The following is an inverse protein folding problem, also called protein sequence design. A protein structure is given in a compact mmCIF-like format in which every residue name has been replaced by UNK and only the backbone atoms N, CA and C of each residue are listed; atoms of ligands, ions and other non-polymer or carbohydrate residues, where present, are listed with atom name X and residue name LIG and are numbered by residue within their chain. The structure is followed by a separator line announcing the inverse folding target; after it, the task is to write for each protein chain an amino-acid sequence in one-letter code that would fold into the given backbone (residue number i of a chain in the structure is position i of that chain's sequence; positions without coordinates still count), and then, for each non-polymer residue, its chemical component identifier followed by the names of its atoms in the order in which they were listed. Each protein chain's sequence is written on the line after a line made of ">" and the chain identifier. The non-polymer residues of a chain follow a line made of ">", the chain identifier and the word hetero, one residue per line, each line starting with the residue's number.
data_IF_182821048750
#
_entry.id   IF_182821048750
#
_cell.length_a   1.000
_cell.length_b   1.000
_cell.length_c   1.000
_cell.angle_alpha   90.00
_cell.angle_beta   90.00
_cell.angle_gamma   90.00
#
_symmetry.space_group_name_H-M   'P 1'
#
loop_
_entity.id
_entity.type
_entity.pdbx_description
1 polymer ?
#
# COMPACT_ATOMS: atom_id res chain seq x y z
N UNK A 1 -5.51 19.67 18.46
CA UNK A 1 -6.07 20.77 18.55
C UNK A 1 -5.62 21.79 17.14
N UNK A 2 -6.56 22.95 16.90
CA UNK A 2 -5.99 23.70 15.78
C UNK A 2 -4.89 24.84 16.23
N UNK A 3 -4.88 24.90 17.46
CA UNK A 3 -4.15 25.85 18.06
C UNK A 3 -3.44 25.28 19.46
N UNK A 4 -2.29 25.59 19.57
CA UNK A 4 -1.30 25.43 20.60
C UNK A 4 -1.16 26.68 20.86
N UNK A 5 -0.83 27.10 22.94
CA UNK A 5 0.36 28.07 23.23
C UNK A 5 0.84 27.84 23.94
N UNK A 6 2.18 28.30 23.61
CA UNK A 6 3.62 28.46 23.75
C UNK A 6 4.07 29.28 24.33
N UNK A 7 4.81 29.73 25.88
CA UNK A 7 4.99 31.30 26.16
C UNK A 7 4.33 32.35 25.69
N UNK A 8 2.93 32.12 26.06
CA UNK A 8 1.80 33.35 25.93
C UNK A 8 1.49 33.72 24.47
N UNK A 9 2.07 32.74 23.76
CA UNK A 9 2.06 32.87 22.02
C UNK A 9 1.10 31.60 21.53
N UNK A 10 0.39 32.13 20.90
CA UNK A 10 -0.57 31.31 20.31
C UNK A 10 -0.35 30.66 18.56
N UNK A 11 -0.26 29.68 18.29
CA UNK A 11 0.52 28.70 17.01
C UNK A 11 -0.66 27.64 16.48
N UNK A 12 -0.62 27.97 14.74
CA UNK A 12 -1.74 26.99 14.22
C UNK A 12 -0.56 25.47 14.34
N UNK A 13 -1.48 24.49 14.51
CA UNK A 13 -1.02 23.18 14.59
C UNK A 13 -1.22 22.76 13.14
N UNK A 14 -0.68 22.85 12.41
CA UNK A 14 -0.75 22.04 10.86
C UNK A 14 0.11 20.94 10.94
N UNK A 15 0.58 20.38 11.55
CA UNK A 15 1.62 18.95 11.32
C UNK A 15 1.45 18.23 12.89
N UNK A 16 1.18 16.94 12.51
CA UNK A 16 1.55 15.74 13.26
C UNK A 16 3.35 15.35 13.07
N UNK A 17 3.85 15.64 14.33
CA UNK A 17 5.64 15.91 14.13
C UNK A 17 6.17 14.63 14.15
N UNK A 18 7.37 14.20 13.84
CA UNK A 18 7.82 12.77 13.68
C UNK A 18 7.93 12.16 15.16
N UNK A 19 7.44 11.06 15.43
CA UNK A 19 7.29 10.15 16.38
C UNK A 19 6.22 10.52 17.41
N UNK A 20 5.63 11.40 16.98
CA UNK A 20 4.89 12.22 18.02
C UNK A 20 3.63 11.24 18.91
N UNK A 21 3.22 10.22 18.09
CA UNK A 21 2.51 9.16 18.94
C UNK A 21 3.44 8.10 18.82
N UNK A 22 4.90 7.84 18.68
CA UNK A 22 5.58 6.43 19.02
C UNK A 22 5.06 5.65 19.94
N UNK A 23 4.57 4.54 19.85
CA UNK A 23 4.38 3.50 20.89
C UNK A 23 3.48 3.50 21.78
N UNK A 24 2.25 4.57 21.30
CA UNK A 24 1.16 5.26 22.36
C UNK A 24 0.28 4.17 22.13
N UNK A 25 -0.87 4.14 22.86
CA UNK A 25 -1.88 3.40 23.12
C UNK A 25 -2.73 4.39 22.79
N UNK A 26 -3.87 4.48 21.85
CA UNK A 26 -4.50 5.55 21.41
C UNK A 26 -6.12 5.49 21.56
N UNK A 27 -6.47 4.47 21.04
CA UNK A 27 -7.51 3.78 20.95
C UNK A 27 -8.26 4.64 19.20
N UNK A 28 -8.96 5.55 19.84
CA UNK A 28 -10.01 6.51 18.22
C UNK A 28 -9.78 7.80 18.54
N UNK A 29 -8.76 7.97 17.26
CA UNK A 29 -8.12 9.17 17.13
C UNK A 29 -8.72 9.91 15.47
N UNK A 30 -9.13 11.11 15.28
CA UNK A 30 -9.47 12.29 14.22
C UNK A 30 -8.43 13.19 14.31
N UNK A 31 -7.95 13.49 13.23
CA UNK A 31 -7.05 14.17 12.34
C UNK A 31 -7.83 15.34 11.61
N UNK A 32 -7.83 16.57 12.69
CA UNK A 32 -8.21 17.67 11.82
C UNK A 32 -7.85 18.00 10.60
N UNK A 33 -9.24 18.80 9.91
CA UNK A 33 -8.40 19.10 8.76
C UNK A 33 -7.51 20.19 8.33
N UNK A 34 -7.19 20.77 9.39
CA UNK A 34 -5.73 21.96 9.39
C UNK A 34 -4.67 21.22 9.78
N UNK A 35 -4.63 19.73 9.67
CA UNK A 35 -3.30 19.00 9.53
C UNK A 35 -2.99 18.70 7.89
N UNK A 36 -2.20 19.00 7.63
CA UNK A 36 -1.41 18.91 6.06
C UNK A 36 -0.12 17.84 5.93
N UNK A 37 0.09 17.50 7.20
CA UNK A 37 1.07 16.31 7.20
C UNK A 37 1.02 15.21 8.29
N UNK A 38 1.11 14.38 8.10
CA UNK A 38 1.42 13.13 9.26
C UNK A 38 2.98 13.06 8.68
N UNK A 39 3.68 13.73 9.31
CA UNK A 39 5.71 13.19 9.67
C UNK A 39 5.55 11.76 9.94
N UNK A 40 7.18 11.71 9.80
CA UNK A 40 7.77 10.49 9.40
C UNK A 40 7.54 9.51 11.36
N UNK A 41 7.52 8.35 11.01
CA UNK A 41 7.38 7.15 12.34
C UNK A 41 6.23 8.25 13.35
N UNK A 42 5.61 9.02 12.41
CA UNK A 42 4.37 9.56 13.88
C UNK A 42 3.77 8.55 14.20
N UNK A 43 3.25 7.51 14.52
CA UNK A 43 2.30 6.34 14.70
C UNK A 43 3.13 5.55 14.96
N UNK A 44 4.24 5.40 14.47
CA UNK A 44 4.87 3.88 14.72
C UNK A 44 4.29 3.11 15.82
N UNK A 45 4.50 2.15 15.54
CA UNK A 45 3.99 0.80 16.71
C UNK A 45 2.90 1.60 18.05
N UNK A 46 2.28 2.03 17.27
CA UNK A 46 1.24 2.56 18.18
C UNK A 46 0.03 1.29 18.36
N UNK A 47 -0.85 1.45 18.63
CA UNK A 47 -2.51 0.71 18.98
C UNK A 47 -3.23 2.07 18.82
N UNK A 48 -4.00 1.76 17.26
CA UNK A 48 -4.86 2.51 17.32
C UNK A 48 -6.26 1.65 17.00
N UNK A 49 -7.42 1.82 17.63
CA UNK A 49 -8.90 0.80 17.16
C UNK A 49 -8.75 1.62 15.81
N UNK A 50 -9.13 2.96 15.39
CA UNK A 50 -9.67 3.50 14.44
C UNK A 50 -8.98 5.01 14.28
N UNK A 51 -8.59 5.25 13.31
CA UNK A 51 -8.07 6.72 12.86
C UNK A 51 -9.41 7.12 12.05
N UNK A 52 -9.60 8.41 11.73
CA UNK A 52 -10.04 9.38 10.50
C UNK A 52 -8.92 10.56 10.41
N UNK A 53 -8.88 9.92 9.17
CA UNK A 53 -7.71 11.21 8.53
C UNK A 53 -8.50 12.49 7.99
N UNK A 54 -8.07 13.84 8.17
CA UNK A 54 -9.00 14.89 7.81
C UNK A 54 -8.57 15.08 6.27
N UNK A 55 -9.25 16.03 5.59
CA UNK A 55 -9.32 16.20 4.42
C UNK A 55 -8.20 17.24 4.18
N UNK A 56 -7.13 17.98 4.85
CA UNK A 56 -6.78 18.84 5.11
C UNK A 56 -5.23 18.01 4.77
N UNK A 57 -5.35 16.63 5.02
CA UNK A 57 -3.61 15.44 4.84
C UNK A 57 -3.53 15.65 3.35
N UNK A 58 -2.12 16.33 3.31
CA UNK A 58 -1.78 15.81 1.64
C UNK A 58 -0.55 14.82 1.90
N UNK A 59 0.12 14.87 2.92
CA UNK A 59 1.20 13.97 2.52
C UNK A 59 1.05 12.90 4.17
N UNK A 60 1.22 11.61 3.78
CA UNK A 60 1.64 10.66 5.11
C UNK A 60 3.32 10.45 4.42
N UNK A 61 3.93 10.61 5.81
CA UNK A 61 5.42 10.50 5.46
C UNK A 61 6.17 8.97 5.97
N UNK A 62 6.99 8.66 5.55
CA UNK A 62 7.70 7.11 5.80
C UNK A 62 7.43 6.86 6.98
N UNK A 63 7.32 5.68 7.28
CA UNK A 63 7.00 4.53 8.52
C UNK A 63 5.43 5.38 8.81
N UNK A 64 5.05 6.18 8.64
CA UNK A 64 4.01 6.97 9.75
C UNK A 64 3.49 6.03 10.11
N UNK A 65 2.82 4.89 10.14
CA UNK A 65 2.02 3.73 10.45
C UNK A 65 2.94 2.46 10.81
N UNK A 66 3.96 2.14 10.84
CA UNK A 66 4.58 0.70 10.81
C UNK A 66 4.56 0.57 11.80
N UNK A 67 4.31 -1.12 12.13
CA UNK A 67 3.95 -1.89 12.83
C UNK A 67 2.64 -1.25 14.11
N UNK A 68 2.03 -0.71 13.49
CA UNK A 68 0.52 -0.23 14.14
C UNK A 68 -0.38 -1.28 13.95
N UNK A 69 -1.09 -1.14 14.83
CA UNK A 69 -1.97 -2.16 15.45
C UNK A 69 -3.37 -1.98 14.96
N UNK A 70 -3.70 -1.23 13.54
CA UNK A 70 -4.92 -0.89 13.11
C UNK A 70 -5.75 -1.58 12.15
N UNK A 71 -6.66 -1.81 12.63
CA UNK A 71 -7.79 -2.50 11.37
C UNK A 71 -8.11 -1.88 9.84
N UNK A 72 -8.33 -0.80 10.10
CA UNK A 72 -9.21 -0.73 8.71
C UNK A 72 -8.61 1.29 8.33
N UNK A 73 -8.00 1.43 7.52
CA UNK A 73 -7.84 3.07 6.96
C UNK A 73 -8.22 3.83 5.57
N UNK A 74 -9.07 4.71 5.62
CA UNK A 74 -9.41 5.44 4.33
C UNK A 74 -8.68 6.32 4.29
N UNK A 75 -7.89 6.60 3.28
CA UNK A 75 -7.04 7.21 3.32
C UNK A 75 -7.77 8.58 1.63
N UNK A 76 -7.98 10.04 2.38
CA UNK A 76 -8.88 10.86 1.48
C UNK A 76 -8.03 10.96 0.36
N UNK A 77 -8.86 11.68 -0.72
CA UNK A 77 -8.54 11.94 -2.07
C UNK A 77 -7.44 13.23 -2.25
N UNK A 78 -7.63 13.76 -0.71
CA UNK A 78 -6.35 15.16 -1.06
C UNK A 78 -5.32 14.57 -0.56
N UNK A 79 -5.10 13.38 -0.16
CA UNK A 79 -3.52 12.44 0.07
C UNK A 79 -3.14 12.51 -1.26
N UNK A 80 -1.80 13.41 -1.65
CA UNK A 80 -1.02 12.96 -2.77
C UNK A 80 -0.01 12.24 -2.83
N UNK A 81 0.62 11.81 -1.38
CA UNK A 81 1.43 11.06 -1.56
C UNK A 81 1.53 9.98 0.10
N UNK A 82 1.96 8.77 -0.15
CA UNK A 82 2.04 7.77 0.91
C UNK A 82 3.47 7.46 0.80
N UNK A 83 4.41 7.90 1.89
CA UNK A 83 5.71 7.04 1.91
C UNK A 83 6.16 5.82 2.34
N UNK A 84 7.46 5.62 2.26
CA UNK A 84 7.87 4.39 1.50
C UNK A 84 7.75 3.50 3.27
N UNK A 85 7.44 2.46 3.62
CA UNK A 85 7.10 1.67 4.47
C UNK A 85 6.43 2.43 5.49
N UNK A 86 5.22 3.15 5.17
CA UNK A 86 4.14 3.85 5.66
C UNK A 86 3.63 3.06 6.31
N UNK A 87 2.78 1.81 6.18
CA UNK A 87 2.24 0.46 6.58
C UNK A 87 2.99 -0.38 6.76
N UNK A 88 4.51 -0.54 6.98
CA UNK A 88 4.89 -1.92 7.07
C UNK A 88 4.52 -2.44 8.31
N UNK A 89 4.83 -3.77 7.66
CA UNK A 89 3.93 -4.75 9.41
C UNK A 89 3.73 -4.32 10.23
N UNK A 90 2.16 -3.82 9.73
CA UNK A 90 1.04 -3.20 10.59
C UNK A 90 0.53 -4.57 10.30
N UNK A 91 0.33 -5.09 11.54
CA UNK A 91 -0.47 -7.05 11.66
C UNK A 91 -1.65 -6.52 11.55
N UNK A 92 -2.28 -5.57 12.36
CA UNK A 92 -3.84 -5.50 12.43
C UNK A 92 -4.62 -5.09 11.25
N UNK A 93 -3.33 -4.78 9.98
CA UNK A 93 -4.28 -3.87 9.19
C UNK A 93 -5.36 -5.15 8.03
N UNK A 94 -6.37 -4.56 8.10
CA UNK A 94 -7.51 -5.55 7.22
C UNK A 94 -7.94 -5.00 6.28
N UNK A 95 -8.07 -3.43 6.14
CA UNK A 95 -8.74 -3.22 4.32
C UNK A 95 -8.05 -1.71 4.88
N UNK A 96 -7.85 -1.24 3.42
CA UNK A 96 -7.35 -0.10 3.22
C UNK A 96 -7.99 0.29 1.71
N UNK A 97 -8.72 1.66 1.66
CA UNK A 97 -8.99 2.51 1.13
C UNK A 97 -7.94 3.66 0.47
N UNK A 98 -7.30 3.83 -0.72
CA UNK A 98 -6.85 4.60 -0.69
C UNK A 98 -7.78 5.71 -2.27
N UNK A 99 -7.49 7.32 -1.97
CA UNK A 99 -8.06 7.75 -2.64
C UNK A 99 -7.30 8.34 -4.21
N UNK A 100 -7.89 8.87 -4.62
CA UNK A 100 -7.64 9.25 -6.08
C UNK A 100 -6.22 10.24 -5.90
N UNK A 101 -5.98 10.65 -5.68
CA UNK A 101 -4.85 11.63 -4.93
C UNK A 101 -3.72 11.12 -5.14
N UNK A 102 -3.61 9.34 -4.24
CA UNK A 102 -2.16 9.12 -4.56
C UNK A 102 -2.01 8.52 -6.17
N UNK A 103 -0.82 9.11 -6.35
CA UNK A 103 -0.22 8.08 -7.41
C UNK A 103 1.14 7.34 -7.86
N UNK A 104 1.23 7.25 -6.53
CA UNK A 104 2.35 6.03 -6.46
C UNK A 104 2.39 5.46 -4.96
N UNK A 105 2.17 3.65 -4.99
CA UNK A 105 2.17 3.21 -3.78
C UNK A 105 3.85 3.19 -3.90
N UNK A 106 4.49 3.77 -2.91
CA UNK A 106 6.02 3.59 -2.42
C UNK A 106 5.93 2.23 -2.21
N UNK A 107 7.65 2.12 -2.53
CA UNK A 107 9.04 1.00 -1.66
C UNK A 107 8.32 0.35 -0.40
N UNK A 108 7.68 -1.11 -0.35
CA UNK A 108 7.33 -1.63 0.90
C UNK A 108 6.40 -0.81 2.09
N UNK A 109 5.46 -0.49 1.16
CA UNK A 109 4.50 0.30 1.62
C UNK A 109 3.55 0.09 2.86
N UNK A 110 3.16 -1.85 2.28
CA UNK A 110 2.14 -2.32 3.09
C UNK A 110 3.37 -3.48 3.09
N UNK A 111 4.32 -4.33 3.12
CA UNK A 111 5.30 -5.15 3.42
C UNK A 111 4.60 -5.61 4.46
N UNK A 112 4.85 -6.75 4.82
CA UNK A 112 4.60 -7.42 6.00
C UNK A 112 3.48 -7.16 6.61
N UNK A 113 2.45 -6.86 6.06
CA UNK A 113 0.76 -6.79 6.60
C UNK A 113 0.08 -8.10 6.15
N UNK A 114 0.22 -9.26 7.15
CA UNK A 114 -0.40 -10.45 6.92
C UNK A 114 -1.73 -10.75 6.70
N UNK A 115 -2.32 -9.83 8.20
CA UNK A 115 -4.08 -9.56 8.11
C UNK A 115 -5.10 -8.99 6.88
N UNK A 116 -3.94 -7.98 5.97
CA UNK A 116 -4.98 -7.12 4.71
C UNK A 116 -5.66 -8.14 4.14
N UNK A 117 -6.60 -7.91 3.65
CA UNK A 117 -7.32 -9.08 3.29
C UNK A 117 -7.89 -7.82 1.97
N UNK A 118 -8.62 -7.04 2.35
CA UNK A 118 -8.54 -5.73 0.81
C UNK A 118 -8.26 -4.53 1.09
N UNK A 119 -7.48 -4.39 -0.28
CA UNK A 119 -7.20 -2.51 -0.70
C UNK A 119 -7.52 -2.56 -1.80
N UNK A 120 -8.39 -1.43 -1.81
CA UNK A 120 -8.61 -0.62 -2.72
C UNK A 120 -7.77 0.45 -3.36
N UNK A 121 -7.32 0.74 -4.55
CA UNK A 121 -6.28 1.87 -5.24
C UNK A 121 -7.22 2.48 -5.68
N UNK A 122 -6.83 3.81 -6.05
CA UNK A 122 -7.06 5.06 -6.49
C UNK A 122 -7.06 5.18 -7.79
N UNK A 123 -7.81 5.65 -8.70
CA UNK A 123 -7.77 5.22 -10.16
C UNK A 123 -6.58 6.16 -10.79
N UNK A 124 -6.00 6.92 -10.06
CA UNK A 124 -5.17 7.55 -10.39
C UNK A 124 -3.23 7.13 -10.26
N UNK A 125 -3.57 5.88 -9.66
CA UNK A 125 -2.51 5.66 -9.11
C UNK A 125 -1.68 4.96 -10.60
N UNK A 126 0.12 5.21 -10.76
CA UNK A 126 0.50 4.96 -12.27
C UNK A 126 1.48 4.36 -11.60
N UNK A 127 2.00 3.85 -10.51
CA UNK A 127 3.25 3.06 -9.82
C UNK A 127 3.44 2.16 -8.83
N UNK A 128 3.29 0.74 -8.70
CA UNK A 128 3.40 0.16 -7.75
C UNK A 128 4.93 -0.10 -7.11
N UNK A 129 5.64 0.10 -6.09
CA UNK A 129 7.07 0.00 -5.45
C UNK A 129 7.87 -1.20 -5.20
N UNK A 130 9.01 -1.62 -5.62
CA UNK A 130 9.36 -2.81 -4.96
C UNK A 130 8.70 -3.15 -3.49
N UNK A 131 8.51 -4.59 -3.09
CA UNK A 131 8.19 -5.26 -2.28
C UNK A 131 6.63 -4.31 -1.75
N UNK A 132 5.98 -3.95 -2.01
CA UNK A 132 5.01 -3.14 -1.71
C UNK A 132 3.61 -4.09 -0.97
N UNK A 133 3.32 -4.48 -1.61
CA UNK A 133 2.59 -5.80 -1.23
C UNK A 133 2.99 -7.29 -0.35
N UNK A 134 4.87 -7.61 -0.50
CA UNK A 134 5.58 -8.41 0.05
C UNK A 134 4.91 -8.83 1.33
N UNK A 135 4.55 -10.22 1.45
CA UNK A 135 4.02 -11.17 2.36
C UNK A 135 2.70 -10.18 3.50
N UNK A 136 1.89 -9.92 2.10
CA UNK A 136 0.56 -9.49 2.50
C UNK A 136 -0.32 -11.17 2.01
N UNK A 137 -0.41 -12.19 3.10
CA UNK A 137 -0.45 -13.30 3.23
C UNK A 137 -2.25 -13.52 3.64
N UNK A 138 -2.97 -12.53 3.91
CA UNK A 138 -4.62 -12.95 3.70
C UNK A 138 -5.25 -12.06 2.45
N UNK A 139 -4.40 -11.42 1.57
CA UNK A 139 -5.02 -10.88 0.33
C UNK A 139 -5.02 -11.96 -0.78
N UNK A 140 -6.47 -11.42 -0.68
CA UNK A 140 -7.25 -12.74 -1.71
C UNK A 140 -7.41 -12.20 -3.36
N UNK A 141 -7.36 -10.75 -3.56
CA UNK A 141 -7.80 -10.18 -4.32
C UNK A 141 -7.52 -9.19 -4.79
N UNK A 142 -6.76 -8.88 -5.51
CA UNK A 142 -6.62 -7.11 -6.06
C UNK A 142 -6.74 -7.08 -7.49
N UNK A 143 -7.47 -5.41 -7.86
CA UNK A 143 -7.45 -4.84 -9.18
C UNK A 143 -6.59 -3.91 -9.41
N UNK A 144 -5.75 -3.98 -9.93
CA UNK A 144 -4.67 -3.08 -10.54
C UNK A 144 -5.94 -1.76 -11.54
N UNK A 145 -5.76 -0.63 -11.01
CA UNK A 145 -6.26 0.51 -11.80
C UNK A 145 -5.26 0.82 -13.56
N UNK A 146 -6.35 0.63 -14.88
CA UNK A 146 -4.95 0.72 -15.73
C UNK A 146 -4.16 2.04 -15.91
N UNK A 147 -4.40 2.57 -14.82
CA UNK A 147 -3.31 3.93 -14.52
C UNK A 147 -2.14 3.32 -14.80
N UNK A 148 -1.78 2.19 -13.95
CA UNK A 148 -0.22 1.62 -13.87
C UNK A 148 0.16 1.52 -15.03
N UNK A 149 1.39 1.63 -14.42
CA UNK A 149 1.97 1.29 -15.95
C UNK A 149 3.33 0.56 -15.11
N UNK A 150 3.65 0.75 -14.25
CA UNK A 150 5.30 0.22 -13.57
C UNK A 150 4.90 -0.32 -12.44
N UNK A 151 6.06 -1.63 -12.00
CA UNK A 151 5.81 -2.29 -11.26
C UNK A 151 7.21 -2.61 -10.18
N UNK A 152 7.36 -2.71 -8.95
CA UNK A 152 8.67 -2.91 -8.70
C UNK A 152 8.64 -4.81 -8.78
N UNK A 153 10.13 -5.38 -8.71
CA UNK A 153 10.14 -6.57 -8.05
C UNK A 153 9.77 -6.30 -6.89
N UNK A 154 9.35 -7.76 -6.50
CA UNK A 154 8.73 -8.24 -5.52
C UNK A 154 7.35 -7.79 -5.03
N UNK A 155 6.25 -7.16 -5.98
CA UNK A 155 5.62 -6.31 -5.25
C UNK A 155 3.92 -7.72 -4.85
N UNK A 156 4.12 -8.57 -5.08
CA UNK A 156 3.15 -9.17 -4.52
C UNK A 156 3.91 -11.00 -4.15
N UNK A 157 5.10 -10.50 -4.05
CA UNK A 157 5.54 -12.07 -3.39
C UNK A 157 5.34 -12.49 -2.23
N UNK A 158 4.84 -13.45 -1.95
CA UNK A 158 4.51 -14.26 -0.91
C UNK A 158 3.23 -13.62 -0.26
N UNK A 159 2.33 -13.24 -1.25
CA UNK A 159 0.95 -13.26 -0.77
C UNK A 159 0.12 -14.59 -1.15
N UNK A 160 0.49 -15.83 0.05
CA UNK A 160 0.02 -16.92 -0.34
C UNK A 160 -1.45 -16.76 -0.60
N UNK A 161 -2.35 -16.30 -0.05
CA UNK A 161 -4.43 -16.02 -0.08
C UNK A 161 -4.36 -15.42 -1.79
N UNK A 162 -3.33 -15.22 -2.61
CA UNK A 162 -3.79 -14.39 -3.75
C UNK A 162 -4.03 -15.20 -4.72
N UNK A 163 -6.06 -15.47 -5.12
CA UNK A 163 -6.45 -16.21 -5.71
C UNK A 163 -6.49 -15.61 -6.51
N UNK A 164 -6.29 -14.72 -6.98
CA UNK A 164 -6.82 -14.10 -8.53
C UNK A 164 -5.98 -12.07 -8.48
N UNK A 165 -5.65 -11.99 -9.48
CA UNK A 165 -5.44 -10.37 -10.13
C UNK A 165 -5.53 -9.91 -11.34
N UNK A 166 -6.54 -9.00 -11.71
CA UNK A 166 -6.43 -7.55 -12.02
C UNK A 166 -5.47 -7.13 -12.56
N UNK A 167 -4.81 -7.41 -13.98
CA UNK A 167 -3.67 -6.82 -14.35
C UNK A 167 -4.08 -5.22 -14.88
N UNK A 168 -2.87 -4.20 -14.89
CA UNK A 168 -3.32 -3.46 -15.71
C UNK A 168 -3.25 -3.29 -17.16
N UNK A 169 -4.08 -3.23 -18.49
CA UNK A 169 -3.82 -3.73 -19.37
C UNK A 169 -2.33 -2.63 -20.51
N UNK A 170 -1.94 -1.89 -19.67
CA UNK A 170 -0.89 -1.12 -19.81
C UNK A 170 0.58 -1.05 -18.78
N UNK A 171 0.38 -2.51 -18.27
CA UNK A 171 2.02 -3.02 -18.57
C UNK A 171 2.48 -3.64 -19.42
N UNK A 172 3.98 -3.21 -19.64
CA UNK A 172 4.68 -3.80 -20.39
C UNK A 172 5.85 -4.77 -20.22
N UNK A 173 6.30 -5.22 -18.67
CA UNK A 173 6.64 -6.43 -18.11
C UNK A 173 5.93 -6.81 -17.07
N UNK A 174 6.36 -8.07 -16.63
CA UNK A 174 6.37 -8.85 -15.10
C UNK A 174 7.99 -8.59 -14.23
N UNK A 175 7.93 -7.81 -13.32
CA UNK A 175 9.60 -7.38 -12.79
C UNK A 175 9.26 -8.87 -12.12
N UNK A 176 10.69 -9.27 -11.99
CA UNK A 176 11.54 -10.26 -10.86
C UNK A 176 10.81 -10.17 -10.22
N UNK A 177 10.34 -11.57 -9.58
CA UNK A 177 9.72 -12.36 -8.25
C UNK A 177 8.42 -11.80 -7.89
N UNK A 178 8.11 -11.03 -8.82
CA UNK A 178 6.66 -10.51 -8.65
C UNK A 178 5.42 -11.39 -8.08
N UNK A 179 5.59 -12.17 -8.64
CA UNK A 179 4.18 -13.32 -7.82
C UNK A 179 4.88 -14.64 -7.33
N UNK A 180 5.99 -14.23 -6.92
CA UNK A 180 6.89 -15.75 -6.26
C UNK A 180 6.20 -16.17 -4.82
N UNK A 181 6.17 -17.25 -4.81
CA UNK A 181 5.36 -18.26 -3.72
C UNK A 181 3.94 -17.57 -3.75
N UNK A 182 2.83 -17.18 -4.49
CA UNK A 182 1.68 -16.45 -4.52
C UNK A 182 0.80 -18.05 -4.84
N UNK A 183 0.74 -19.15 -3.49
CA UNK A 183 0.64 -20.31 -3.54
C UNK A 183 -0.70 -20.45 -3.70
N UNK A 184 -2.09 -19.80 -4.14
CA UNK A 184 -2.96 -19.81 -3.67
C UNK A 184 -3.49 -19.41 -5.74
N UNK A 185 -2.82 -18.59 -6.59
CA UNK A 185 -2.66 -18.23 -7.35
C UNK A 185 -3.05 -19.46 -8.46
N UNK A 186 -4.42 -19.39 -8.66
CA UNK A 186 -4.95 -20.20 -9.61
C UNK A 186 -4.93 -19.95 -11.37
N UNK A 187 -4.98 -18.77 -11.94
CA UNK A 187 -4.99 -18.53 -12.89
C UNK A 187 -4.70 -16.77 -13.00
N UNK A 188 -3.91 -16.41 -14.19
CA UNK A 188 -3.39 -15.25 -14.85
C UNK A 188 -3.59 -14.93 -15.70
N UNK A 189 -3.88 -13.62 -16.53
CA UNK A 189 -4.14 -13.24 -17.50
C UNK A 189 -2.78 -12.29 -17.80
N UNK A 190 -2.04 -12.36 -18.49
CA UNK A 190 -0.99 -11.03 -19.32
C UNK A 190 -1.47 -10.54 -19.76
N UNK A 191 -1.33 -9.19 -19.76
CA UNK A 191 -1.73 -8.49 -20.86
C UNK A 191 -1.02 -8.16 -21.98
N UNK A 192 -1.65 -7.61 -23.49
CA UNK A 192 -1.10 -7.95 -24.71
C UNK A 192 0.19 -6.87 -24.76
N UNK A 193 0.36 -6.39 -24.14
CA UNK A 193 1.27 -5.00 -23.71
C UNK A 193 2.99 -5.56 -23.38
N UNK A 194 2.20 -6.87 -22.32
CA UNK A 194 3.35 -7.12 -21.50
C UNK A 194 4.53 -7.52 -22.85
N UNK A 195 5.93 -7.15 -22.58
CA UNK A 195 6.65 -8.51 -23.31
C UNK A 195 7.63 -8.91 -22.82
N UNK A 196 7.81 -8.42 -21.25
CA UNK A 196 8.93 -9.25 -20.96
C UNK A 196 8.12 -10.26 -19.50
N UNK A 197 8.55 -11.57 -18.87
CA UNK A 197 7.88 -11.88 -17.78
C UNK A 197 9.68 -12.22 -16.95
N UNK A 198 10.14 -11.57 -16.43
CA UNK A 198 11.59 -11.69 -15.51
C UNK A 198 11.65 -12.97 -14.84
N UNK A 199 13.12 -13.31 -14.28
CA UNK A 199 13.55 -14.31 -13.51
C UNK A 199 12.61 -14.88 -12.21
N UNK A 200 12.04 -15.86 -11.99
CA UNK A 200 10.97 -16.41 -11.14
C UNK A 200 9.65 -15.49 -10.69
N UNK A 201 9.34 -15.08 -11.88
CA UNK A 201 8.18 -14.26 -11.77
C UNK A 201 7.21 -15.24 -11.15
N UNK A 202 6.66 -16.32 -11.28
CA UNK A 202 5.86 -17.45 -10.71
C UNK A 202 6.26 -18.06 -10.00
N UNK A 203 7.90 -18.67 -9.60
CA UNK A 203 8.07 -19.08 -8.96
C UNK A 203 7.50 -19.71 -7.35
N UNK A 204 7.08 -20.95 -7.15
CA UNK A 204 6.03 -21.15 -6.27
C UNK A 204 4.96 -20.98 -6.40
N UNK A 205 4.42 -20.34 -7.07
CA UNK A 205 2.65 -20.70 -7.64
C UNK A 205 2.16 -22.08 -7.70
N UNK A 206 2.30 -22.96 -6.81
CA UNK A 206 2.24 -24.50 -6.70
C UNK A 206 0.60 -25.04 -6.98
N UNK A 207 -0.10 -23.64 -7.12
CA UNK A 207 -1.50 -24.13 -8.13
C UNK A 207 -1.98 -23.30 -9.42
N UNK A 208 -0.74 -22.56 -9.71
CA UNK A 208 -1.21 -22.28 -11.25
C UNK A 208 -1.52 -22.75 -12.29
N UNK A 209 -2.65 -23.28 -11.79
CA UNK A 209 -3.20 -24.29 -13.76
C UNK A 209 -3.24 -24.03 -15.04
N UNK A 210 -3.73 -22.10 -15.04
CA UNK A 210 -3.88 -21.70 -16.35
C UNK A 210 -3.23 -19.96 -15.94
N UNK A 211 -2.52 -20.03 -17.22
CA UNK A 211 -1.48 -18.74 -17.09
C UNK A 211 -1.88 -18.72 -19.09
N UNK A 212 -2.57 -17.88 -19.44
CA UNK A 212 -2.89 -16.75 -20.72
C UNK A 212 -2.03 -16.05 -20.98
N UNK A 213 -0.65 -16.12 -21.56
CA UNK A 213 -0.47 -14.74 -22.47
C UNK A 213 -0.52 -14.09 -23.15
N UNK A 214 -0.38 -12.96 -23.22
CA UNK A 214 -0.93 -11.89 -24.00
C UNK A 214 0.18 -12.37 -25.36
N UNK A 215 -0.71 -11.29 -26.57
CA UNK A 215 0.18 -11.44 -27.75
C UNK A 215 1.68 -10.88 -27.36
N UNK A 216 2.56 -10.03 -26.77
CA UNK A 216 3.30 -9.03 -26.85
C UNK A 216 4.12 -10.12 -26.36
N UNK A 217 4.26 -11.34 -25.49
CA UNK A 217 5.29 -11.68 -24.83
C UNK A 217 6.41 -12.26 -25.39
N UNK A 218 7.44 -11.96 -25.64
CA UNK A 218 8.68 -12.81 -26.39
C UNK A 218 10.05 -12.43 -25.63
N UNK A 219 9.86 -12.59 -23.94
CA UNK A 219 11.05 -13.04 -23.74
C UNK A 219 10.00 -13.77 -22.18
N UNK A 220 10.24 -14.63 -21.31
CA UNK A 220 10.27 -15.48 -20.17
C UNK A 220 11.20 -15.89 -19.29
#
# INVERSE_FOLDING_TARGET
>A
PEKATFNNKTYQVSEIGPFAFFECNIGTISIPNNIIAIRESAFTSSSLDSINIGSGVLIIEPSAFSYCNLGHINIPDNVTRIGHHAFYASFGLETVIIGNGVTQIEQSTFHFCPNLKHIALGNNTTSIGAEAFLSCDSLKYIELPNSISERGKNAFSSCDALSSITLSENLSEIKEQTFSNCTSLSSIIIPDKVSTIATSAFSGCNHLVSLRLGTGVTDI
#
